data_IF_407712602702
#
_entry.id   IF_407712602702
#
_cell.length_a   1.000
_cell.length_b   1.000
_cell.length_c   1.000
_cell.angle_alpha   90.00
_cell.angle_beta   90.00
_cell.angle_gamma   90.00
#
_symmetry.space_group_name_H-M   'P 1'
#
loop_
_entity.id
_entity.type
_entity.pdbx_description
1 polymer ?
#
# COMPACT_ATOMS: atom_id res chain seq x y z
N UNK A 1 -26.04 4.88 -16.06
CA UNK A 1 -26.52 5.64 -14.87
C UNK A 1 -25.49 6.73 -15.35
N UNK A 2 -25.98 8.19 -15.13
CA UNK A 2 -24.97 9.36 -15.20
C UNK A 2 -24.05 9.34 -14.61
N UNK A 3 -22.98 9.62 -14.85
CA UNK A 3 -21.61 9.11 -14.21
C UNK A 3 -21.38 10.42 -13.15
N UNK A 4 -21.55 10.66 -12.16
CA UNK A 4 -21.16 11.22 -11.07
C UNK A 4 -20.32 12.30 -11.30
N UNK A 5 -20.36 13.56 -11.26
CA UNK A 5 -19.39 14.69 -12.01
C UNK A 5 -18.59 14.53 -10.73
N UNK A 6 -17.45 14.46 -10.68
CA UNK A 6 -16.42 14.85 -9.10
C UNK A 6 -16.43 16.37 -8.63
N UNK A 7 -16.27 16.81 -9.66
CA UNK A 7 -16.18 18.33 -9.72
C UNK A 7 -17.06 19.32 -8.87
N UNK A 8 -18.37 18.80 -9.51
CA UNK A 8 -19.91 19.55 -9.09
C UNK A 8 -19.94 19.20 -7.61
N UNK A 9 -19.60 18.28 -7.34
CA UNK A 9 -19.57 17.63 -5.65
C UNK A 9 -18.09 18.60 -4.55
N UNK A 10 -17.38 19.08 -5.42
CA UNK A 10 -16.60 20.00 -4.92
C UNK A 10 -16.33 21.26 -4.65
N UNK A 11 -17.21 21.23 -5.77
CA UNK A 11 -17.30 23.18 -6.05
C UNK A 11 -18.57 23.48 -5.08
N UNK A 12 -19.51 22.37 -4.28
CA UNK A 12 -20.33 22.31 -2.92
C UNK A 12 -20.06 23.15 -1.99
N UNK A 13 -18.40 22.80 -1.72
CA UNK A 13 -17.95 22.17 -0.67
C UNK A 13 -17.69 23.56 -0.16
N UNK A 14 -17.70 23.95 1.08
CA UNK A 14 -16.47 24.62 2.01
C UNK A 14 -14.43 24.89 1.78
N UNK A 15 -14.47 26.23 1.72
CA UNK A 15 -13.27 26.29 1.63
C UNK A 15 -12.20 25.23 2.63
N UNK A 16 -12.74 25.58 3.52
CA UNK A 16 -12.00 24.67 4.86
C UNK A 16 -12.73 23.00 4.71
N UNK A 17 -13.84 22.91 4.37
CA UNK A 17 -13.61 21.34 3.85
C UNK A 17 -12.75 21.17 2.97
N UNK A 18 -12.63 21.81 1.91
CA UNK A 18 -11.69 21.03 0.72
C UNK A 18 -10.27 21.41 0.71
N UNK A 19 -9.72 22.11 1.96
CA UNK A 19 -8.14 22.32 2.43
C UNK A 19 -8.66 20.65 3.37
N UNK A 20 -9.12 20.89 4.26
CA UNK A 20 -9.44 19.16 4.78
C UNK A 20 -9.27 18.08 4.30
N UNK A 21 -10.18 18.04 2.94
CA UNK A 21 -10.17 17.19 2.39
C UNK A 21 -8.78 16.82 1.54
N UNK A 22 -8.20 17.94 1.09
CA UNK A 22 -6.97 18.09 -0.12
C UNK A 22 -6.03 17.08 1.38
N UNK A 23 -5.85 17.48 2.71
CA UNK A 23 -4.93 16.83 3.12
C UNK A 23 -4.97 15.83 3.83
N UNK A 24 -6.09 15.34 3.55
CA UNK A 24 -6.68 13.67 4.05
C UNK A 24 -6.01 12.52 2.70
N UNK A 25 -6.40 13.74 1.67
CA UNK A 25 -6.00 12.65 0.90
C UNK A 25 -4.49 12.67 -0.11
N UNK A 26 -3.24 13.97 0.54
CA UNK A 26 -2.17 14.13 0.71
C UNK A 26 -1.95 12.78 1.51
N UNK A 27 -2.47 12.47 2.75
CA UNK A 27 -2.20 11.36 4.13
C UNK A 27 -2.14 10.05 3.22
N UNK A 28 -3.69 9.54 2.52
CA UNK A 28 -3.96 8.65 2.33
C UNK A 28 -2.96 8.52 0.77
N UNK A 29 -2.32 9.20 0.04
CA UNK A 29 -1.30 9.35 -1.27
C UNK A 29 -0.22 8.99 0.16
N UNK A 30 0.69 9.17 0.53
CA UNK A 30 1.80 8.96 1.31
C UNK A 30 1.64 7.54 1.42
N UNK A 31 0.48 7.45 1.95
CA UNK A 31 0.32 5.95 3.13
C UNK A 31 0.49 4.79 2.14
N UNK A 32 -0.11 5.19 0.10
CA UNK A 32 -0.01 4.32 -0.61
C UNK A 32 1.38 4.38 -1.14
N UNK A 33 1.96 5.50 -1.56
CA UNK A 33 3.19 5.26 -1.70
C UNK A 33 4.37 4.20 -0.43
N UNK A 34 4.09 4.70 0.62
CA UNK A 34 5.11 3.62 1.49
C UNK A 34 4.79 2.39 1.46
N UNK A 35 3.28 1.84 1.26
CA UNK A 35 2.73 0.58 0.88
C UNK A 35 3.94 0.14 -0.61
N UNK A 36 3.61 0.78 -1.64
CA UNK A 36 4.90 0.47 -2.37
C UNK A 36 6.10 0.17 -2.44
N UNK A 37 6.51 1.30 -1.57
CA UNK A 37 7.99 0.80 -1.26
C UNK A 37 8.34 -0.18 -0.24
N UNK A 38 7.36 -0.63 0.67
CA UNK A 38 7.43 -1.66 1.49
C UNK A 38 6.62 -3.04 0.66
N UNK A 39 6.48 -3.16 -0.87
CA UNK A 39 6.29 -4.11 -1.76
C UNK A 39 4.80 -4.88 -1.27
N UNK A 40 3.79 -3.55 -0.30
CA UNK A 40 2.74 -4.90 -0.01
C UNK A 40 1.28 -3.87 -0.58
N UNK A 41 1.66 -3.50 -1.87
CA UNK A 41 0.35 -2.34 -2.20
C UNK A 41 -0.42 -3.50 -2.86
N UNK A 42 -1.28 -4.00 -2.60
CA UNK A 42 -2.56 -4.69 -3.67
C UNK A 42 -3.03 -3.98 -4.75
N UNK A 43 -3.39 -2.66 -4.31
CA UNK A 43 -3.95 -1.89 -5.92
C UNK A 43 -3.10 -0.69 -6.30
N UNK A 44 -2.19 -0.75 -7.16
CA UNK A 44 -1.74 0.32 -7.82
C UNK A 44 -2.47 0.65 -8.98
N UNK A 45 -3.50 0.50 -9.25
CA UNK A 45 -4.26 1.56 -10.04
C UNK A 45 -5.03 3.15 -8.84
N UNK A 46 -5.22 2.82 -7.68
CA UNK A 46 -5.67 3.54 -6.84
C UNK A 46 -4.48 4.94 -6.92
N UNK A 47 -3.20 4.76 -6.95
CA UNK A 47 -2.45 5.86 -6.66
C UNK A 47 -2.96 6.83 -7.77
N UNK A 48 -2.79 6.33 -9.25
CA UNK A 48 -3.16 7.64 -10.08
C UNK A 48 -4.49 7.93 -10.01
N UNK A 49 -5.76 7.84 -9.34
CA UNK A 49 -6.53 8.07 -8.91
C UNK A 49 -7.21 9.16 -7.61
N UNK A 50 -6.08 8.93 -6.49
CA UNK A 50 -6.14 9.47 -5.66
C UNK A 50 -5.35 10.97 -5.99
N UNK A 51 -4.27 10.62 -7.00
CA UNK A 51 -3.35 12.10 -7.44
C UNK A 51 -4.46 12.68 -8.44
N UNK A 52 -5.63 12.56 -8.62
CA UNK A 52 -5.91 12.90 -10.25
C UNK A 52 -7.09 13.40 -8.99
N UNK A 53 -7.88 13.29 -7.94
CA UNK A 53 -8.80 13.54 -6.94
C UNK A 53 -8.00 14.71 -5.96
N UNK A 54 -6.75 14.68 -5.87
CA UNK A 54 -5.77 16.09 -5.57
C UNK A 54 -6.26 16.99 -6.11
N UNK A 55 -5.85 16.90 -7.28
CA UNK A 55 -5.73 17.76 -8.50
C UNK A 55 -7.00 18.67 -8.86
N UNK A 56 -8.21 17.92 -8.86
CA UNK A 56 -9.34 18.56 -8.72
C UNK A 56 -9.57 19.45 -7.31
N UNK A 57 -9.77 19.14 -6.47
CA UNK A 57 -9.45 19.62 -5.37
C UNK A 57 -8.63 21.17 -5.30
N UNK A 58 -7.69 20.94 -5.97
CA UNK A 58 -6.45 22.32 -5.62
C UNK A 58 -7.23 23.22 -7.14
N UNK A 59 -7.51 22.65 -7.88
CA UNK A 59 -8.54 23.43 -9.25
C UNK A 59 -9.66 24.16 -8.93
N UNK A 60 -10.10 23.42 -8.06
CA UNK A 60 -11.77 24.35 -7.06
C UNK A 60 -11.05 25.08 -6.17
N UNK A 61 -10.40 24.77 -5.24
CA UNK A 61 -9.35 26.14 -4.18
C UNK A 61 -8.83 26.95 -5.00
N UNK A 62 -8.29 26.52 -6.52
CA UNK A 62 -7.56 27.87 -7.18
C UNK A 62 -8.35 28.96 -7.89
N UNK A 63 -9.78 28.48 -8.33
CA UNK A 63 -11.08 28.56 -8.99
C UNK A 63 -11.93 29.79 -7.46
N UNK A 64 -11.81 29.40 -6.23
CA UNK A 64 -12.20 29.80 -5.01
C UNK A 64 -11.01 31.41 -4.75
N UNK A 65 -9.92 30.74 -5.03
CA UNK A 65 -8.96 32.37 -4.25
C UNK A 65 -8.96 33.22 -5.52
N UNK A 66 -9.35 32.61 -6.87
CA UNK A 66 -9.68 33.66 -8.01
C UNK A 66 -10.72 34.25 -7.55
N UNK A 67 -11.97 33.74 -6.94
CA UNK A 67 -13.39 34.70 -6.69
C UNK A 67 -13.07 35.32 -5.43
N UNK A 68 -11.86 35.73 -4.53
CA UNK A 68 -11.25 36.51 -3.71
C UNK A 68 -11.87 35.85 -2.04
N UNK A 69 -11.61 33.94 -2.01
CA UNK A 69 -12.11 33.96 -1.24
C UNK A 69 -10.77 33.41 -0.08
N UNK A 70 -10.64 33.21 0.94
CA UNK A 70 -9.67 33.07 1.80
C UNK A 70 -9.31 31.82 1.87
N UNK A 71 -8.27 30.84 1.28
CA UNK A 71 -7.75 29.84 0.96
C UNK A 71 -6.37 29.72 2.05
N UNK A 72 -5.84 30.79 2.78
CA UNK A 72 -4.67 30.75 3.22
C UNK A 72 -4.94 30.02 5.25
N UNK A 73 -5.30 28.39 4.86
CA UNK A 73 -5.19 28.19 6.03
C UNK A 73 -4.78 26.57 6.09
N UNK A 74 -3.42 26.78 7.13
CA UNK A 74 -2.99 25.90 7.36
C UNK A 74 -3.35 24.15 8.29
N UNK A 75 -4.28 23.38 7.35
CA UNK A 75 -4.89 22.40 8.42
C UNK A 75 -3.40 21.79 8.02
N UNK A 76 -3.04 21.30 9.58
CA UNK A 76 -1.72 19.78 9.56
C UNK A 76 -2.72 18.40 9.12
N UNK A 77 -2.57 17.79 8.35
CA UNK A 77 -3.25 16.18 8.46
C UNK A 77 -2.37 15.73 9.25
N UNK A 78 -2.86 14.62 10.16
CA UNK A 78 -2.48 13.39 10.60
C UNK A 78 -1.27 12.46 10.08
N UNK A 79 -0.91 12.53 9.36
CA UNK A 79 0.11 11.90 8.20
C UNK A 79 0.50 11.02 9.53
N UNK A 80 0.85 10.73 10.34
CA UNK A 80 1.47 9.53 11.21
C UNK A 80 0.48 8.40 11.35
N UNK A 81 -0.58 8.81 11.55
CA UNK A 81 -1.89 7.95 12.09
C UNK A 81 -2.06 7.16 10.61
N UNK A 82 -1.84 7.48 9.41
CA UNK A 82 -2.23 7.38 8.00
C UNK A 82 -1.05 5.93 7.38
N UNK A 83 0.42 6.51 7.79
CA UNK A 83 1.47 5.06 7.64
C UNK A 83 1.21 4.26 8.67
N UNK A 84 0.44 4.38 10.13
CA UNK A 84 0.85 3.55 11.28
C UNK A 84 -0.44 2.29 10.77
N UNK A 85 -2.04 2.53 10.24
CA UNK A 85 -3.00 1.98 9.31
C UNK A 85 -2.44 1.36 7.92
N UNK A 86 -1.33 1.73 7.37
CA UNK A 86 -0.92 1.19 6.41
C UNK A 86 0.35 0.33 6.14
N UNK A 87 0.91 0.60 7.46
CA UNK A 87 1.93 0.16 7.97
C UNK A 87 1.32 -1.92 8.81
N UNK A 88 0.21 -2.09 9.21
CA UNK A 88 -0.86 -2.74 10.06
C UNK A 88 -1.25 -3.79 8.09
N UNK A 89 -2.22 -2.77 7.72
CA UNK A 89 -2.43 -3.70 6.45
C UNK A 89 -1.35 -3.88 5.68
N UNK A 90 0.00 -3.16 5.01
CA UNK A 90 1.04 -4.12 4.60
C UNK A 90 1.64 -5.08 5.81
N UNK A 91 1.46 -5.44 6.40
CA UNK A 91 1.82 -6.28 7.52
C UNK A 91 0.84 -7.66 6.89
N UNK A 92 -0.43 -7.62 7.14
CA UNK A 92 -1.11 -8.23 6.39
C UNK A 92 -0.88 -8.76 5.38
N UNK A 93 -0.77 -8.44 4.32
CA UNK A 93 -0.37 -8.68 2.78
C UNK A 93 0.60 -9.55 2.89
N UNK A 94 1.82 -9.44 3.71
CA UNK A 94 3.28 -10.13 4.07
C UNK A 94 2.92 -11.37 4.66
N UNK A 95 1.94 -11.66 5.67
CA UNK A 95 1.79 -12.77 6.32
C UNK A 95 0.78 -13.59 5.48
N UNK A 96 -0.18 -13.04 4.57
CA UNK A 96 -0.94 -14.03 3.63
C UNK A 96 -0.47 -14.68 2.57
N UNK A 97 0.87 -13.69 2.20
CA UNK A 97 1.82 -14.35 0.74
C UNK A 97 2.58 -15.27 1.48
N UNK A 98 3.18 -15.12 3.04
CA UNK A 98 3.98 -16.03 3.34
C UNK A 98 2.79 -17.28 3.61
N UNK A 99 1.59 -17.23 3.90
CA UNK A 99 0.59 -18.25 4.07
C UNK A 99 0.59 -19.45 3.01
N UNK A 100 0.12 -18.61 1.76
CA UNK A 100 0.06 -18.87 0.75
C UNK A 100 1.54 -19.82 0.35
N UNK A 101 2.61 -19.16 0.30
CA UNK A 101 3.78 -20.00 -0.21
C UNK A 101 4.13 -21.40 0.89
N UNK A 102 3.95 -21.29 2.21
CA UNK A 102 3.99 -22.35 3.06
C UNK A 102 3.14 -23.15 2.56
N UNK A 103 1.72 -22.96 2.63
CA UNK A 103 0.87 -24.03 1.49
C UNK A 103 0.97 -24.20 0.42
N UNK A 104 1.39 -23.76 -0.58
CA UNK A 104 1.90 -23.71 -1.97
C UNK A 104 3.22 -24.82 -1.34
N UNK A 105 4.18 -24.53 -1.05
CA UNK A 105 5.14 -25.28 -0.57
C UNK A 105 4.28 -27.47 -0.11
N UNK A 106 3.53 -26.85 1.05
CA UNK A 106 3.29 -27.84 1.67
C UNK A 106 2.07 -28.83 0.18
N UNK A 107 1.72 -28.56 -0.54
CA UNK A 107 0.96 -28.73 -1.54
C UNK A 107 1.80 -29.87 -2.55
N UNK A 108 2.88 -28.70 -3.20
CA UNK A 108 3.57 -29.06 -4.14
C UNK A 108 4.98 -30.43 -3.52
N UNK A 109 5.47 -30.10 -2.47
CA UNK A 109 6.23 -30.84 -1.88
C UNK A 109 5.54 -31.56 -0.35
N UNK A 110 4.36 -32.19 -0.66
CA UNK A 110 3.27 -33.03 -0.02
C UNK A 110 4.15 -34.10 1.09
N UNK A 111 4.67 -33.66 2.18
CA UNK A 111 5.47 -34.17 2.96
C UNK A 111 6.74 -34.60 2.41
N UNK A 112 7.71 -34.03 2.31
CA UNK A 112 9.18 -34.93 2.14
C UNK A 112 9.09 -35.27 3.69
N UNK A 113 8.87 -36.21 3.80
CA UNK A 113 9.16 -37.25 4.57
C UNK A 113 10.50 -37.46 5.53
N UNK A 114 10.52 -36.43 6.81
CA UNK A 114 11.60 -35.99 7.22
C UNK A 114 12.48 -36.95 7.25
N UNK A 115 12.42 -38.05 6.87
CA UNK A 115 13.36 -39.45 7.11
C UNK A 115 14.05 -39.51 5.88
N UNK A 116 13.43 -38.85 4.84
CA UNK A 116 14.20 -38.62 3.25
C UNK A 116 14.92 -37.65 3.23
N UNK A 117 14.73 -36.37 3.76
CA UNK A 117 15.72 -35.87 3.69
C UNK A 117 16.60 -35.99 4.34
N UNK A 118 17.19 -36.51 5.53
CA UNK A 118 18.00 -36.78 6.87
C UNK A 118 18.33 -38.01 6.11
N UNK A 119 18.03 -38.88 5.59
CA UNK A 119 18.82 -39.86 4.52
C UNK A 119 19.64 -39.42 3.94
N UNK A 120 18.97 -38.53 2.87
CA UNK A 120 19.57 -37.49 1.61
C UNK A 120 21.02 -37.07 2.29
N UNK A 121 21.52 -36.91 3.51
CA UNK A 121 22.00 -35.60 4.20
C UNK A 121 23.00 -36.22 4.86
N UNK A 122 22.45 -37.83 5.42
CA UNK A 122 23.55 -38.26 5.75
C UNK A 122 24.40 -39.10 4.87
N UNK A 123 23.57 -39.46 3.46
CA UNK A 123 24.67 -39.85 2.31
C UNK A 123 25.24 -39.13 1.94
N UNK A 124 24.88 -37.71 2.01
CA UNK A 124 26.02 -36.73 1.65
C UNK A 124 27.23 -36.49 2.41
N UNK A 125 27.26 -36.62 4.07
CA UNK A 125 28.49 -36.30 4.88
C UNK A 125 29.39 -37.69 4.59
N UNK A 126 28.86 -38.69 4.40
CA UNK A 126 29.34 -39.86 3.93
C UNK A 126 30.58 -39.77 2.53
N UNK A 127 30.77 -38.75 1.75
CA UNK A 127 31.29 -38.55 0.42
C UNK A 127 32.35 -37.59 0.42
N UNK A 128 32.44 -36.98 1.35
CA UNK A 128 33.58 -35.83 1.72
C UNK A 128 35.05 -36.31 2.24
N UNK A 129 34.66 -37.62 3.02
CA UNK A 129 36.03 -38.13 3.96
C UNK A 129 36.67 -38.87 3.41
N UNK A 130 36.14 -39.05 1.68
CA UNK A 130 37.53 -39.83 1.11
C UNK A 130 38.27 -39.77 0.00
N UNK A 131 38.76 -38.37 -0.02
CA UNK A 131 39.59 -37.66 -1.11
C UNK A 131 40.72 -36.64 -0.10
N UNK A 132 41.61 -37.62 0.91
CA UNK A 132 42.69 -36.66 1.10
C UNK A 132 43.67 -37.50 1.23
N UNK A 133 44.60 -38.21 0.55
CA UNK A 133 45.91 -39.21 0.56
C UNK A 133 46.55 -38.91 -0.61
#
# INVERSE_FOLDING_TARGET
MPKKNPITDLKAKSVDELIQLGETKRAELFALKFQAAVGSLEKTHHIPTIRKEIARIELVLGEKRRAGENTNKTIKANYNEAVANAEQSGKAVREKHRKMIEEMQAEQFGGVDADAMAAAMANGDNAIEGENK
#
